data_IF_894652156570
#
_entry.id   IF_894652156570
#
_cell.length_a   1.000
_cell.length_b   1.000
_cell.length_c   1.000
_cell.angle_alpha   90.00
_cell.angle_beta   90.00
_cell.angle_gamma   90.00
#
_symmetry.space_group_name_H-M   'P 1'
#
loop_
_entity.id
_entity.type
_entity.pdbx_description
1 polymer ?
#
# COMPACT_ATOMS: atom_id res chain seq x y z
N UNK A 1 -3.78 -5.77 -10.05
CA UNK A 1 -3.23 -6.13 -9.12
C UNK A 1 -1.66 -6.65 -9.46
N UNK A 2 -0.72 -6.81 -8.38
CA UNK A 2 0.77 -6.94 -8.65
C UNK A 2 1.00 -8.32 -7.77
N UNK A 3 2.01 -9.03 -8.86
CA UNK A 3 2.31 -10.19 -8.18
C UNK A 3 3.47 -10.29 -8.28
N UNK A 4 4.63 -10.69 -7.65
CA UNK A 4 5.66 -11.31 -7.38
C UNK A 4 6.24 -12.53 -6.48
N UNK A 5 6.80 -13.38 -7.86
CA UNK A 5 7.43 -14.88 -7.76
C UNK A 5 8.69 -14.79 -7.47
N UNK A 6 9.02 -15.57 -6.81
CA UNK A 6 10.50 -15.87 -6.90
C UNK A 6 10.25 -17.28 -8.38
N UNK A 7 11.74 -16.55 -9.13
CA UNK A 7 12.06 -17.55 -9.93
C UNK A 7 12.97 -19.04 -9.94
N UNK A 8 13.55 -18.51 -8.57
CA UNK A 8 14.36 -19.64 -8.63
C UNK A 8 13.88 -20.75 -7.38
N UNK A 9 13.51 -21.95 -8.24
CA UNK A 9 13.24 -23.14 -7.57
C UNK A 9 13.56 -23.62 -6.35
N UNK A 10 14.81 -23.45 -6.13
CA UNK A 10 15.67 -23.53 -4.94
C UNK A 10 15.60 -22.60 -3.72
N UNK A 11 15.44 -21.68 -4.03
CA UNK A 11 15.34 -20.63 -3.24
C UNK A 11 14.53 -19.69 -3.69
N UNK A 12 13.19 -20.29 -2.75
CA UNK A 12 11.88 -19.28 -3.14
C UNK A 12 11.08 -20.09 -3.31
N UNK A 13 11.07 -20.85 -4.47
CA UNK A 13 10.23 -21.70 -4.61
C UNK A 13 9.29 -20.58 -6.35
N UNK A 14 8.29 -21.60 -7.03
CA UNK A 14 7.35 -20.63 -7.76
C UNK A 14 6.12 -20.29 -7.10
N UNK A 15 6.60 -20.83 -5.37
CA UNK A 15 5.02 -20.65 -4.86
C UNK A 15 5.13 -19.45 -3.78
N UNK A 16 6.47 -18.98 -3.49
CA UNK A 16 6.35 -17.67 -2.52
C UNK A 16 5.89 -16.47 -3.58
N UNK A 17 4.79 -16.01 -2.74
CA UNK A 17 3.80 -15.40 -3.85
C UNK A 17 3.83 -13.95 -2.89
N UNK A 18 3.69 -12.89 -2.87
CA UNK A 18 3.48 -11.74 -2.59
C UNK A 18 2.62 -10.66 -3.99
N UNK A 19 1.32 -10.90 -3.62
CA UNK A 19 0.44 -10.69 -4.19
C UNK A 19 -0.41 -9.43 -3.59
N UNK A 20 -0.27 -8.00 -4.37
CA UNK A 20 -0.82 -6.85 -3.45
C UNK A 20 -2.04 -6.93 -4.88
N UNK A 21 -3.43 -6.48 -4.62
CA UNK A 21 -4.64 -5.70 -5.14
C UNK A 21 -4.83 -4.38 -3.92
N UNK A 22 -5.24 -3.36 -4.66
CA UNK A 22 -6.13 -2.25 -5.11
C UNK A 22 -7.13 -2.37 -4.98
N UNK A 23 -7.62 -2.41 -3.86
CA UNK A 23 -9.76 -2.32 -3.74
C UNK A 23 -10.60 -0.74 -3.49
N UNK A 24 -10.59 0.08 -4.75
CA UNK A 24 -11.71 1.02 -4.42
C UNK A 24 -12.49 1.14 -4.23
N UNK A 25 -13.22 2.63 -3.27
CA UNK A 25 -14.04 2.73 -2.57
C UNK A 25 -14.88 3.68 -3.13
N UNK A 26 -15.80 4.41 -2.86
CA UNK A 26 -16.44 5.60 -3.28
C UNK A 26 -16.32 6.66 -2.02
N UNK A 27 -16.13 6.03 -1.16
CA UNK A 27 -15.69 6.83 0.83
C UNK A 27 -14.46 6.73 1.33
N UNK A 28 -13.98 8.11 1.37
CA UNK A 28 -12.52 8.07 2.24
C UNK A 28 -13.35 7.67 3.30
N UNK A 29 -11.78 6.48 4.16
CA UNK A 29 -11.50 5.63 5.37
C UNK A 29 -11.57 6.58 6.06
N UNK A 30 -12.17 6.30 7.33
CA UNK A 30 -11.55 6.30 8.92
C UNK A 30 -11.61 4.85 9.39
N UNK A 31 -10.61 5.01 10.50
CA UNK A 31 -9.96 3.58 11.10
C UNK A 31 -11.61 2.50 11.31
N UNK A 32 -12.61 3.48 11.84
CA UNK A 32 -13.81 2.73 12.43
C UNK A 32 -14.81 2.13 10.87
N UNK A 33 -14.78 2.71 10.04
CA UNK A 33 -15.37 2.63 8.68
C UNK A 33 -14.27 1.32 7.78
N UNK A 34 -13.10 1.91 8.19
CA UNK A 34 -12.42 0.61 7.19
C UNK A 34 -12.70 -0.82 8.07
N UNK A 35 -12.48 -0.83 9.69
CA UNK A 35 -12.30 -1.92 10.17
C UNK A 35 -13.86 -2.98 10.15
N UNK A 36 -14.45 -1.49 9.94
CA UNK A 36 -16.11 -2.06 9.68
C UNK A 36 -16.19 -3.17 8.29
N UNK A 37 -15.79 -2.53 7.38
CA UNK A 37 -15.48 -3.47 6.09
C UNK A 37 -14.58 -4.35 5.99
N UNK A 38 -13.82 -4.53 6.80
CA UNK A 38 -12.87 -5.72 7.03
C UNK A 38 -13.53 -7.05 7.70
N UNK A 39 -14.17 -6.48 8.65
CA UNK A 39 -15.59 -7.38 9.51
C UNK A 39 -16.40 -8.05 8.11
N UNK A 40 -17.25 -7.06 7.55
CA UNK A 40 -18.18 -7.48 6.82
C UNK A 40 -17.79 -7.88 5.30
N UNK A 41 -16.49 -7.57 4.81
CA UNK A 41 -16.36 -8.39 3.59
C UNK A 41 -15.11 -9.14 3.57
N UNK A 42 -14.27 -9.62 4.27
CA UNK A 42 -12.69 -9.69 4.47
C UNK A 42 -12.74 -11.25 5.27
N UNK A 43 -13.21 -10.94 6.35
CA UNK A 43 -12.59 -11.53 8.16
C UNK A 43 -13.68 -13.14 7.75
N UNK A 44 -14.70 -13.09 6.69
CA UNK A 44 -15.48 -14.28 6.59
C UNK A 44 -16.39 -14.58 8.08
N UNK A 45 -15.24 -15.84 8.75
CA UNK A 45 -16.18 -16.53 10.18
C UNK A 45 -15.18 -15.98 11.08
N UNK A 46 -14.07 -15.01 10.75
CA UNK A 46 -13.21 -14.79 11.65
C UNK A 46 -13.62 -13.51 12.34
N UNK A 47 -12.87 -13.11 13.34
CA UNK A 47 -13.65 -12.23 14.27
C UNK A 47 -12.57 -11.16 14.73
N UNK A 48 -12.62 -10.02 14.81
CA UNK A 48 -11.99 -8.66 14.68
C UNK A 48 -11.19 -8.89 15.62
N UNK A 49 -11.00 -9.29 16.56
CA UNK A 49 -9.77 -9.34 17.82
C UNK A 49 -8.48 -10.01 17.19
N UNK A 50 -8.60 -10.60 15.69
CA UNK A 50 -7.49 -11.48 15.14
C UNK A 50 -6.75 -10.72 14.27
N UNK A 51 -7.08 -9.98 14.10
CA UNK A 51 -6.47 -8.65 13.33
C UNK A 51 -5.42 -8.14 14.39
N UNK A 52 -4.13 -8.53 14.05
CA UNK A 52 -2.95 -8.27 14.63
C UNK A 52 -2.43 -6.85 13.79
N UNK A 53 -2.71 -5.59 14.55
CA UNK A 53 -1.70 -4.21 13.68
C UNK A 53 -0.65 -4.38 13.80
N UNK A 54 0.18 -3.92 12.62
CA UNK A 54 1.14 -4.11 12.34
C UNK A 54 1.93 -2.82 11.87
N UNK A 55 3.28 -2.03 11.24
CA UNK A 55 2.97 -1.26 10.49
C UNK A 55 3.94 -1.54 9.41
N UNK A 56 3.18 -0.93 8.20
CA UNK A 56 3.59 -1.03 6.84
C UNK A 56 3.90 0.36 6.14
N UNK A 57 5.39 0.21 5.89
CA UNK A 57 5.57 2.00 5.24
C UNK A 57 5.01 3.19 5.98
N UNK A 58 5.25 3.04 7.22
CA UNK A 58 4.87 4.03 8.55
C UNK A 58 3.06 4.14 8.46
N UNK A 59 2.56 3.29 7.70
CA UNK A 59 0.99 3.48 7.57
C UNK A 59 0.84 2.06 8.70
N UNK A 60 -0.29 2.72 9.32
CA UNK A 60 -0.75 1.07 10.22
C UNK A 60 -1.82 0.28 9.21
N UNK A 61 -1.46 -0.76 9.86
CA UNK A 61 -1.71 -2.44 8.43
C UNK A 61 -2.10 -3.29 9.73
N UNK A 62 -3.33 -4.05 9.22
CA UNK A 62 -4.29 -5.16 9.93
C UNK A 62 -3.18 -6.68 9.35
N UNK A 63 -2.56 -7.27 10.15
CA UNK A 63 -2.39 -8.83 9.72
C UNK A 63 -2.90 -9.70 10.18
N UNK A 64 -3.58 -10.61 9.07
CA UNK A 64 -4.60 -12.01 9.52
C UNK A 64 -3.75 -13.01 9.28
N UNK A 65 -3.23 -14.07 10.07
CA UNK A 65 -2.51 -15.12 9.95
C UNK A 65 -3.68 -16.23 9.30
N UNK A 66 -3.28 -16.83 8.80
CA UNK A 66 -3.34 -18.50 8.51
C UNK A 66 -4.84 -19.26 9.88
N UNK A 67 -6.25 -19.18 8.98
CA UNK A 67 -6.95 -20.21 10.07
C UNK A 67 -6.41 -21.74 9.64
N UNK A 68 -6.39 -21.98 8.70
CA UNK A 68 -5.97 -23.43 7.81
C UNK A 68 -4.36 -23.28 7.06
N UNK A 69 -3.76 -24.48 6.84
CA UNK A 69 -2.61 -24.53 5.85
C UNK A 69 -2.58 -25.84 4.87
N UNK A 70 -3.46 -25.66 4.48
CA UNK A 70 -4.52 -26.71 3.42
C UNK A 70 -3.35 -26.93 2.37
N UNK A 71 -2.88 -28.35 1.93
CA UNK A 71 -1.55 -28.69 1.12
C UNK A 71 -0.05 -28.35 1.64
N UNK A 72 -0.04 -27.52 2.88
CA UNK A 72 0.95 -26.43 3.64
C UNK A 72 1.60 -25.58 2.74
N UNK A 73 0.17 -25.14 2.37
CA UNK A 73 -0.03 -23.55 2.14
C UNK A 73 -0.25 -22.73 2.89
N UNK A 74 0.59 -22.51 3.42
CA UNK A 74 0.07 -20.88 4.37
C UNK A 74 0.04 -19.36 3.50
N UNK A 75 -0.86 -19.13 4.04
CA UNK A 75 -1.56 -17.11 3.66
C UNK A 75 -2.00 -16.82 4.53
N UNK A 76 -1.09 -15.81 4.72
CA UNK A 76 -1.02 -14.11 5.23
C UNK A 76 -1.59 -13.49 4.30
N UNK A 77 -2.98 -12.20 5.36
CA UNK A 77 -3.40 -11.51 4.24
C UNK A 77 -3.03 -10.28 5.47
N UNK A 78 -2.78 -8.90 4.75
CA UNK A 78 -2.37 -7.67 5.33
C UNK A 78 -3.38 -6.97 4.61
N UNK A 79 -4.12 -6.15 5.25
CA UNK A 79 -4.72 -5.05 4.89
C UNK A 79 -4.25 -3.64 5.61
N UNK A 80 -4.98 -2.65 4.41
CA UNK A 80 -4.25 -1.24 5.06
C UNK A 80 -4.85 -0.34 4.24
N UNK A 81 -5.25 0.93 4.64
CA UNK A 81 -6.21 1.65 3.56
C UNK A 81 -5.29 2.80 3.62
N UNK A 82 -5.62 3.50 2.08
CA UNK A 82 -5.08 5.21 1.86
C UNK A 82 -6.26 5.93 1.31
N UNK A 83 -7.10 7.29 1.91
CA UNK A 83 -7.69 7.75 1.36
C UNK A 83 -9.66 6.87 0.99
N UNK A 84 -9.70 6.36 -0.21
CA UNK A 84 -10.73 5.67 -0.58
C UNK A 84 -10.22 4.26 -1.19
N UNK A 85 -8.86 3.92 -0.69
CA UNK A 85 -8.02 2.27 -0.95
C UNK A 85 -8.45 1.37 -0.06
N UNK A 86 -8.54 0.33 -0.37
CA UNK A 86 -7.89 -0.82 0.57
C UNK A 86 -6.70 -1.17 -0.34
N UNK A 87 -5.63 -1.47 0.27
CA UNK A 87 -5.00 -2.40 0.15
C UNK A 87 -4.44 -3.82 0.41
N UNK A 88 -5.27 -4.70 -0.22
CA UNK A 88 -4.38 -5.88 0.20
C UNK A 88 -3.84 -7.01 -0.10
N UNK A 89 -2.66 -7.11 1.02
CA UNK A 89 -1.72 -7.67 0.59
C UNK A 89 -1.71 -9.56 0.89
N UNK A 90 -1.03 -9.97 0.01
CA UNK A 90 -1.76 -12.02 0.62
C UNK A 90 0.62 -12.16 0.25
N UNK A 91 0.71 -12.72 1.56
CA UNK A 91 1.85 -13.71 1.52
C UNK A 91 1.82 -15.18 1.40
N UNK A 92 2.18 -15.78 0.64
CA UNK A 92 2.52 -17.47 0.23
C UNK A 92 3.38 -17.98 0.85
N UNK A 93 3.65 -19.22 1.65
CA UNK A 93 4.65 -19.61 2.10
C UNK A 93 3.94 -21.42 1.84
N UNK A 94 4.75 -22.36 1.21
CA UNK A 94 4.73 -23.49 1.22
C UNK A 94 5.92 -23.91 2.25
N UNK A 95 4.88 -24.30 3.40
CA UNK A 95 5.60 -24.62 4.52
C UNK A 95 6.05 -26.43 5.00
N UNK A 96 5.87 -26.95 3.49
CA UNK A 96 6.37 -28.16 3.20
C UNK A 96 7.39 -28.15 2.89
N UNK A 97 8.29 -27.11 2.51
CA UNK A 97 9.87 -26.78 2.23
C UNK A 97 10.64 -25.74 2.58
N UNK A 98 10.66 -25.72 4.04
CA UNK A 98 10.89 -25.09 4.63
C UNK A 98 12.79 -24.07 4.54
N UNK A 99 13.26 -25.08 3.63
CA UNK A 99 14.79 -24.77 2.95
C UNK A 99 14.48 -23.59 1.57
N UNK A 100 13.51 -23.41 1.31
CA UNK A 100 13.31 -22.36 0.50
C UNK A 100 13.17 -21.05 0.83
N UNK A 101 13.36 -20.84 1.92
CA UNK A 101 13.41 -19.38 2.38
C UNK A 101 12.11 -18.57 1.95
N UNK A 102 11.20 -18.83 2.12
CA UNK A 102 9.96 -18.04 1.16
C UNK A 102 9.71 -17.10 2.51
N UNK A 103 9.42 -17.37 3.49
CA UNK A 103 9.21 -16.60 5.02
C UNK A 103 9.92 -15.45 5.18
N UNK A 104 11.20 -15.50 4.65
CA UNK A 104 12.08 -14.57 4.57
C UNK A 104 12.27 -13.74 3.62
N UNK A 105 12.16 -14.42 2.62
CA UNK A 105 11.82 -13.62 1.59
C UNK A 105 10.47 -12.37 1.63
N UNK A 106 9.48 -13.28 2.15
CA UNK A 106 8.05 -12.61 2.36
C UNK A 106 8.17 -11.11 3.32
N UNK A 107 9.11 -11.56 4.39
CA UNK A 107 9.26 -10.48 5.28
C UNK A 107 10.22 -9.70 5.09
N UNK A 108 11.13 -9.96 3.93
CA UNK A 108 12.44 -9.34 3.39
C UNK A 108 11.31 -7.78 2.42
N UNK A 109 10.60 -8.34 1.44
CA UNK A 109 9.63 -7.50 0.65
C UNK A 109 9.10 -7.06 1.78
N UNK A 110 8.27 -7.29 2.72
CA UNK A 110 7.35 -6.21 3.34
C UNK A 110 8.03 -5.08 4.55
N UNK A 111 9.18 -5.63 4.47
CA UNK A 111 9.61 -4.54 5.56
C UNK A 111 10.46 -3.16 4.47
N UNK A 112 10.75 -3.90 2.98
CA UNK A 112 11.18 -2.85 1.84
C UNK A 112 10.07 -2.37 1.50
N UNK A 113 9.32 -2.36 1.27
CA UNK A 113 7.93 -2.54 0.57
C UNK A 113 7.23 -0.96 0.97
N UNK A 114 7.68 -0.07 -0.13
CA UNK A 114 7.22 1.39 -0.33
C UNK A 114 5.81 1.84 -0.84
N UNK A 115 5.29 3.02 -0.75
CA UNK A 115 3.89 3.07 -1.53
C UNK A 115 4.95 4.40 -2.04
N UNK A 116 5.25 4.65 -3.56
CA UNK A 116 6.10 5.51 -4.13
C UNK A 116 4.81 6.34 -4.57
N UNK A 117 4.95 7.53 -3.57
CA UNK A 117 3.79 8.44 -4.03
C UNK A 117 3.88 9.16 -5.63
N UNK A 118 2.99 9.05 -6.36
CA UNK A 118 3.11 9.48 -7.83
C UNK A 118 3.48 10.98 -7.45
N UNK A 119 2.72 11.94 -6.27
CA UNK A 119 3.27 12.86 -5.82
C UNK A 119 4.62 13.35 -5.57
N UNK A 120 6.02 12.64 -6.47
CA UNK A 120 7.15 13.12 -6.47
C UNK A 120 7.26 13.56 -8.08
N UNK A 121 5.99 13.56 -8.65
CA UNK A 121 6.33 14.51 -9.66
C UNK A 121 6.21 15.91 -8.62
N UNK A 122 7.11 17.02 -8.86
CA UNK A 122 7.38 18.45 -8.33
C UNK A 122 5.40 18.79 -7.89
N UNK A 123 5.01 19.02 -6.85
CA UNK A 123 3.74 19.58 -6.93
C UNK A 123 3.30 19.76 -8.21
N UNK A 124 2.22 20.12 -8.92
CA UNK A 124 2.38 20.30 -9.99
C UNK A 124 1.97 21.33 -10.12
N UNK A 125 1.79 22.77 -9.11
CA UNK A 125 1.13 23.26 -9.00
C UNK A 125 0.01 24.08 -9.79
N UNK A 126 -1.24 23.97 -9.51
CA UNK A 126 -2.41 23.88 -10.67
C UNK A 126 -1.37 25.38 -11.67
N UNK A 127 -1.78 25.55 -13.24
CA UNK A 127 -1.56 26.53 -14.09
C UNK A 127 -2.00 27.71 -14.00
N UNK A 128 -2.26 28.20 -12.49
CA UNK A 128 -3.00 29.60 -12.58
C UNK A 128 -1.94 30.69 -12.31
N UNK A 129 -1.82 31.65 -13.56
CA UNK A 129 -1.63 32.57 -13.58
C UNK A 129 -1.59 33.62 -12.62
N UNK A 130 -1.07 34.74 -12.02
CA UNK A 130 -1.47 36.52 -11.27
C UNK A 130 -0.98 37.20 -12.33
N UNK A 131 -1.60 38.28 -12.55
CA UNK A 131 -0.83 39.01 -13.21
C UNK A 131 -0.27 40.28 -12.14
N UNK A 132 0.91 40.85 -12.42
CA UNK A 132 1.40 41.59 -11.85
C UNK A 132 1.06 43.04 -11.62
N UNK A 133 1.15 43.63 -10.33
CA UNK A 133 1.05 45.19 -9.97
C UNK A 133 1.22 45.94 -11.66
N UNK A 134 1.99 45.82 -12.33
CA UNK A 134 2.48 46.42 -13.42
C UNK A 134 1.92 46.71 -14.57
N UNK A 135 0.87 45.31 -14.57
CA UNK A 135 -0.40 45.09 -15.74
C UNK A 135 0.67 44.56 -16.65
N UNK A 136 1.94 43.97 -17.15
CA UNK A 136 2.56 43.85 -18.47
C UNK A 136 2.94 42.22 -17.77
N UNK A 137 3.35 41.78 -17.08
CA UNK A 137 3.84 40.57 -16.37
C UNK A 137 2.92 39.30 -15.68
N UNK A 138 3.00 38.29 -15.57
CA UNK A 138 2.44 37.29 -15.18
C UNK A 138 3.14 36.32 -14.51
N UNK A 139 2.67 36.11 -13.20
CA UNK A 139 3.53 34.95 -12.41
C UNK A 139 2.57 33.85 -12.21
N UNK A 140 3.37 32.46 -12.23
CA UNK A 140 3.08 30.98 -11.91
C UNK A 140 2.99 30.94 -10.73
N UNK A 141 2.55 29.69 -10.08
CA UNK A 141 2.95 29.26 -8.54
C UNK A 141 4.23 28.59 -9.16
N UNK A 142 4.89 28.34 -7.88
CA UNK A 142 5.92 27.65 -7.71
C UNK A 142 6.50 27.08 -6.24
N UNK A 143 7.35 26.22 -6.30
CA UNK A 143 7.67 25.70 -4.76
C UNK A 143 6.75 24.49 -4.09
N UNK A 144 7.41 23.88 -3.31
CA UNK A 144 6.66 22.70 -2.76
C UNK A 144 5.14 23.06 -1.99
N UNK A 145 5.27 24.58 -1.81
CA UNK A 145 4.21 25.37 -1.06
C UNK A 145 3.00 25.90 -2.39
N UNK A 146 3.19 25.69 -3.49
CA UNK A 146 2.27 26.59 -4.54
C UNK A 146 2.47 28.22 -4.71
N UNK A 147 2.97 28.85 -3.96
CA UNK A 147 3.29 30.28 -3.71
C UNK A 147 3.21 30.48 -4.66
N UNK A 148 2.99 32.27 -5.58
CA UNK A 148 3.27 32.56 -6.42
C UNK A 148 4.74 33.36 -7.11
N UNK A 149 5.30 32.99 -7.57
CA UNK A 149 6.75 33.64 -7.75
C UNK A 149 6.86 35.32 -8.04
N UNK A 150 7.70 35.74 -6.68
CA UNK A 150 7.79 36.86 -7.23
C UNK A 150 7.73 37.82 -8.62
N UNK A 151 7.22 39.30 -8.90
CA UNK A 151 6.87 39.98 -9.47
C UNK A 151 8.52 40.31 -9.85
N UNK A 152 8.69 39.92 -11.43
CA UNK A 152 10.16 40.85 -12.07
C UNK A 152 10.20 42.62 -11.94
N UNK A 153 11.09 43.00 -11.04
CA UNK A 153 11.06 44.70 -10.79
C UNK A 153 10.93 45.30 -12.62
#
# INVERSE_FOLDING_TARGET
SVQIISTDPEEGGNWAGFNMQTIPHRTLFTDETFISILENNFLGHREKNELIPIEVDGMTAYKLEPDAIPENLSMTEIFLYEGSNIYKIKLIEDVGFPERNEKQINTQILSTFRFTNENNVEAACLADAKMCPDGKTWVVRQGPNCEFAPCPE
#
